data_IF_071291581297
#
_entry.id   IF_071291581297
#
_cell.length_a   1.000
_cell.length_b   1.000
_cell.length_c   1.000
_cell.angle_alpha   90.00
_cell.angle_beta   90.00
_cell.angle_gamma   90.00
#
_symmetry.space_group_name_H-M   'P 1'
#
loop_
_entity.id
_entity.type
_entity.pdbx_description
1 polymer ?
#
# COMPACT_ATOMS: atom_id res chain seq x y z
N UNK A 1 -7.58 36.47 -14.41
CA UNK A 1 -7.21 35.89 -13.78
C UNK A 1 -7.16 35.72 -12.37
N UNK A 2 -7.02 36.52 -11.48
CA UNK A 2 -7.84 36.54 -10.21
C UNK A 2 -9.07 36.09 -9.60
N UNK A 3 -9.55 35.84 -10.47
CA UNK A 3 -11.22 35.73 -9.89
C UNK A 3 -11.00 34.27 -10.20
N UNK A 4 -10.20 33.47 -11.02
CA UNK A 4 -10.10 32.42 -11.04
C UNK A 4 -9.67 31.66 -10.01
N UNK A 5 -8.48 32.29 -9.35
CA UNK A 5 -7.73 31.95 -8.44
C UNK A 5 -8.54 32.37 -7.33
N UNK A 6 -9.18 32.76 -6.94
CA UNK A 6 -10.17 33.07 -5.93
C UNK A 6 -11.16 31.69 -5.62
N UNK A 7 -11.68 31.40 -6.61
CA UNK A 7 -12.43 30.42 -7.36
C UNK A 7 -12.06 29.36 -7.12
N UNK A 8 -10.75 28.70 -7.38
CA UNK A 8 -9.89 27.97 -7.37
C UNK A 8 -9.36 27.50 -5.45
N UNK A 9 -9.04 28.13 -4.98
CA UNK A 9 -9.04 28.46 -3.43
C UNK A 9 -9.88 28.03 -2.69
N UNK A 10 -11.14 28.82 -3.13
CA UNK A 10 -12.39 28.96 -2.48
C UNK A 10 -12.82 26.83 -2.60
N UNK A 11 -12.69 26.47 -3.43
CA UNK A 11 -13.19 25.41 -3.97
C UNK A 11 -12.02 24.28 -3.15
N UNK A 12 -10.99 24.62 -3.21
CA UNK A 12 -9.61 24.06 -2.26
C UNK A 12 -10.38 24.14 -0.74
N UNK A 13 -10.78 24.66 -0.19
CA UNK A 13 -11.13 25.19 1.50
C UNK A 13 -12.38 24.46 1.40
N UNK A 14 -13.27 24.46 0.46
CA UNK A 14 -14.14 23.10 0.21
C UNK A 14 -14.10 21.84 0.37
N UNK A 15 -12.84 21.63 -0.21
CA UNK A 15 -12.45 20.60 -0.36
C UNK A 15 -12.51 19.62 -1.79
N UNK A 16 -13.92 20.50 -2.21
CA UNK A 16 -13.87 19.49 -4.04
C UNK A 16 -12.50 19.39 -4.75
N UNK A 17 -11.74 20.32 -4.75
CA UNK A 17 -10.74 19.90 -5.16
C UNK A 17 -9.15 19.92 -4.18
N UNK A 18 -8.72 18.61 -4.31
CA UNK A 18 -7.18 18.43 -3.39
C UNK A 18 -6.42 19.15 -3.50
N UNK A 19 -5.85 19.79 -2.19
CA UNK A 19 -5.21 21.07 -2.12
C UNK A 19 -3.78 20.37 -2.23
N UNK A 20 -2.68 20.98 -2.55
CA UNK A 20 -1.11 20.73 -2.72
C UNK A 20 -0.58 19.46 -1.48
N UNK A 21 -1.33 20.19 -0.60
CA UNK A 21 -0.90 19.37 0.70
C UNK A 21 -1.36 17.99 1.31
N UNK A 22 -2.42 18.29 0.51
CA UNK A 22 -3.15 16.76 0.76
C UNK A 22 -2.76 15.53 -0.18
N UNK A 23 -2.15 16.17 -1.22
CA UNK A 23 -1.86 15.46 -2.34
C UNK A 23 -0.06 15.04 -1.56
N UNK A 24 0.56 15.85 -1.61
CA UNK A 24 1.75 15.55 -0.89
C UNK A 24 1.84 14.53 0.09
N UNK A 25 0.93 14.93 1.01
CA UNK A 25 0.96 13.79 2.08
C UNK A 25 0.83 12.66 1.70
N UNK A 26 -0.32 12.13 0.90
CA UNK A 26 -0.57 10.89 0.29
C UNK A 26 0.75 10.09 -0.34
N UNK A 27 1.00 11.10 -0.76
CA UNK A 27 2.50 10.80 -1.42
C UNK A 27 3.21 10.16 -0.39
N UNK A 28 3.82 10.77 0.64
CA UNK A 28 4.32 10.36 1.57
C UNK A 28 3.91 8.93 2.40
N UNK A 29 2.27 9.41 2.89
CA UNK A 29 1.97 8.00 3.91
C UNK A 29 2.69 6.86 2.79
N UNK A 30 2.02 6.93 1.29
CA UNK A 30 1.91 5.64 0.23
C UNK A 30 3.47 5.21 0.46
N UNK A 31 4.20 6.08 0.15
CA UNK A 31 6.00 5.96 0.19
C UNK A 31 6.26 5.00 1.33
N UNK A 32 5.78 5.19 2.65
CA UNK A 32 6.38 4.97 3.85
C UNK A 32 5.66 3.46 3.94
N UNK A 33 4.15 3.23 3.99
CA UNK A 33 4.10 2.06 3.66
C UNK A 33 4.34 0.93 2.75
N UNK A 34 4.78 1.10 1.49
CA UNK A 34 5.52 0.53 0.32
C UNK A 34 6.82 0.22 1.19
N UNK A 35 7.81 1.02 1.25
CA UNK A 35 8.96 0.67 2.29
C UNK A 35 9.19 -0.07 3.77
N UNK A 36 8.13 0.36 4.63
CA UNK A 36 7.69 -0.60 5.74
C UNK A 36 7.18 -1.87 4.95
N UNK A 37 6.24 -2.56 4.11
CA UNK A 37 6.41 -3.71 3.56
C UNK A 37 6.99 -4.34 2.73
N UNK A 38 8.15 -3.61 2.13
CA UNK A 38 9.21 -4.15 1.56
C UNK A 38 10.09 -4.78 2.33
N UNK A 39 10.50 -3.37 3.60
CA UNK A 39 11.60 -4.35 4.94
C UNK A 39 11.08 -5.12 5.63
N UNK A 40 9.48 -5.66 6.19
CA UNK A 40 9.11 -6.90 6.56
C UNK A 40 9.24 -7.78 5.45
N UNK A 41 8.73 -8.01 4.39
CA UNK A 41 8.94 -9.19 3.22
C UNK A 41 10.40 -9.46 3.13
N UNK A 42 11.13 -8.35 3.19
CA UNK A 42 12.45 -8.80 2.73
C UNK A 42 13.03 -9.75 3.90
N UNK A 43 13.07 -9.12 5.03
CA UNK A 43 13.31 -9.79 6.28
C UNK A 43 12.79 -11.28 7.09
N UNK A 44 11.59 -11.42 6.29
CA UNK A 44 10.76 -12.04 6.87
C UNK A 44 11.38 -13.26 5.56
N UNK A 45 11.57 -12.99 4.26
CA UNK A 45 12.20 -13.79 3.38
C UNK A 45 13.26 -14.37 3.68
N UNK A 46 14.22 -13.42 4.25
CA UNK A 46 15.69 -14.17 4.51
C UNK A 46 15.51 -14.86 5.91
N UNK A 47 14.80 -14.86 6.49
CA UNK A 47 14.48 -15.28 7.49
C UNK A 47 13.59 -16.94 7.56
N UNK A 48 12.62 -17.26 6.63
CA UNK A 48 12.48 -18.20 5.68
C UNK A 48 13.45 -19.19 4.88
N UNK A 49 14.61 -18.13 4.31
CA UNK A 49 15.69 -19.55 3.57
C UNK A 49 16.65 -19.37 4.81
N UNK A 50 16.83 -19.10 6.16
CA UNK A 50 17.56 -19.61 6.96
C UNK A 50 17.00 -20.81 7.59
N UNK A 51 15.43 -20.64 7.89
CA UNK A 51 14.49 -22.02 7.69
C UNK A 51 14.13 -22.99 7.41
N UNK A 52 15.09 -22.81 6.16
CA UNK A 52 14.81 -24.27 5.04
C UNK A 52 13.53 -24.19 4.27
N UNK A 53 12.57 -23.13 5.03
CA UNK A 53 11.42 -22.53 4.16
C UNK A 53 11.42 -22.13 2.65
N UNK A 54 11.96 -22.34 2.02
CA UNK A 54 12.62 -22.40 0.74
C UNK A 54 11.04 -21.55 -0.57
N UNK A 55 9.87 -22.04 -0.01
CA UNK A 55 9.18 -22.13 -0.59
C UNK A 55 8.15 -20.20 -0.39
N UNK A 56 7.82 -20.49 1.47
CA UNK A 56 7.49 -18.97 1.56
C UNK A 56 8.72 -17.75 1.45
N UNK A 57 9.89 -18.42 1.52
CA UNK A 57 11.39 -17.38 1.25
C UNK A 57 11.44 -17.04 0.41
N UNK A 58 10.68 -17.73 -1.28
CA UNK A 58 10.84 -16.85 -2.63
C UNK A 58 9.72 -16.29 -2.82
N UNK A 59 8.58 -16.72 -2.12
CA UNK A 59 7.32 -15.60 -2.42
C UNK A 59 7.36 -14.68 -1.56
N UNK A 60 8.25 -14.27 -0.28
CA UNK A 60 8.12 -13.43 0.62
C UNK A 60 9.11 -12.34 -0.68
N UNK A 61 10.54 -12.83 -0.98
CA UNK A 61 11.38 -12.37 -1.82
C UNK A 61 11.03 -11.66 -3.02
N UNK A 62 10.18 -12.15 -3.80
CA UNK A 62 9.32 -12.14 -4.84
C UNK A 62 8.84 -10.67 -4.80
N UNK A 63 8.03 -11.14 -3.77
CA UNK A 63 6.62 -9.53 -2.99
C UNK A 63 8.05 -8.39 -2.65
N UNK A 64 8.65 -8.24 -2.41
CA UNK A 64 10.02 -7.40 -1.67
C UNK A 64 10.61 -6.83 -3.17
N UNK A 65 10.67 -7.57 -4.23
CA UNK A 65 10.99 -7.00 -5.22
C UNK A 65 10.21 -6.23 -6.39
N UNK A 66 8.75 -6.61 -5.84
CA UNK A 66 7.68 -5.87 -6.28
C UNK A 66 7.35 -4.37 -5.60
N UNK A 67 7.12 -4.59 -4.42
CA UNK A 67 7.66 -3.47 -3.65
C UNK A 67 8.72 -2.21 -3.64
N UNK A 68 9.75 -2.73 -4.14
CA UNK A 68 10.74 -2.17 -4.09
C UNK A 68 10.75 -1.51 -5.47
N UNK A 69 10.23 -2.35 -6.77
CA UNK A 69 9.86 -1.70 -8.26
C UNK A 69 8.86 -0.89 -7.81
N UNK A 70 7.86 -0.93 -7.46
CA UNK A 70 6.78 0.23 -6.92
C UNK A 70 7.17 1.48 -6.13
N UNK A 71 8.30 1.00 -5.26
CA UNK A 71 8.37 2.36 -5.03
C UNK A 71 9.66 3.03 -5.79
N UNK A 72 10.58 2.53 -6.27
CA UNK A 72 10.89 3.41 -7.03
C UNK A 72 10.11 4.20 -8.15
N UNK A 73 9.27 3.27 -8.92
CA UNK A 73 7.98 3.74 -9.82
C UNK A 73 7.29 5.24 -9.23
N UNK A 74 6.62 4.80 -7.34
CA UNK A 74 6.30 6.36 -6.85
C UNK A 74 7.34 7.44 -6.94
N UNK A 75 8.95 7.00 -6.99
CA UNK A 75 9.40 7.92 -6.46
C UNK A 75 9.50 8.69 -7.44
N UNK A 76 9.49 7.88 -8.89
CA UNK A 76 9.40 8.71 -10.27
C UNK A 76 8.32 9.54 -10.98
N UNK A 77 7.28 9.06 -10.94
CA UNK A 77 6.26 9.19 -11.62
C UNK A 77 5.19 10.02 -10.39
N UNK A 78 5.31 10.12 -9.25
CA UNK A 78 4.36 10.26 -8.00
C UNK A 78 3.03 9.91 -8.05
N UNK A 79 2.36 9.11 -8.64
CA UNK A 79 1.84 8.33 -9.46
C UNK A 79 1.13 7.46 -7.48
N UNK A 80 0.72 8.09 -6.75
CA UNK A 80 -0.18 7.48 -5.45
C UNK A 80 -1.18 6.43 -6.10
N UNK A 81 -1.84 6.76 -6.72
CA UNK A 81 -3.24 6.08 -7.44
C UNK A 81 -2.63 4.54 -7.49
N UNK A 82 -1.77 4.41 -8.50
CA UNK A 82 -1.23 3.19 -8.72
C UNK A 82 -0.36 2.35 -8.34
N UNK A 83 0.46 3.10 -7.49
CA UNK A 83 1.30 2.81 -6.57
C UNK A 83 0.59 2.35 -5.27
N UNK A 84 -0.49 2.45 -4.67
CA UNK A 84 -1.73 2.22 -3.84
C UNK A 84 -2.46 0.73 -4.42
N UNK A 85 -2.97 0.61 -5.66
CA UNK A 85 -3.63 -0.44 -5.90
C UNK A 85 -2.02 -1.56 -6.17
N UNK A 86 -0.80 -1.28 -6.42
CA UNK A 86 0.19 -2.41 -6.58
C UNK A 86 0.69 -2.89 -5.61
N UNK A 87 0.58 -2.24 -4.39
CA UNK A 87 0.61 -2.25 -3.06
C UNK A 87 0.05 -3.37 -1.91
N UNK A 88 -1.42 -2.86 -2.38
CA UNK A 88 -2.55 -3.28 -1.88
C UNK A 88 -2.94 -5.02 -2.63
N UNK A 89 -2.38 -4.81 -4.12
CA UNK A 89 -2.85 -6.01 -4.78
C UNK A 89 -1.71 -7.11 -4.22
N UNK A 90 -0.34 -6.30 -3.77
CA UNK A 90 0.61 -7.25 -2.88
C UNK A 90 0.53 -7.73 -1.97
N UNK A 91 -0.50 -7.28 -1.24
CA UNK A 91 -0.93 -7.60 0.52
C UNK A 91 -1.77 -8.33 0.29
N UNK A 92 -2.96 -8.28 -0.54
CA UNK A 92 -3.79 -9.71 -0.78
C UNK A 92 -3.28 -10.56 -1.49
N UNK A 93 -2.53 -10.80 -1.88
CA UNK A 93 -1.74 -11.60 -2.50
C UNK A 93 -0.64 -12.31 -1.18
N UNK A 94 -0.34 -11.87 -0.32
CA UNK A 94 0.67 -12.27 0.56
C UNK A 94 -0.52 -12.48 1.73
N UNK A 95 -1.90 -12.07 1.75
CA UNK A 95 -2.40 -12.93 2.91
C UNK A 95 -3.19 -14.08 2.56
N UNK A 96 -3.86 -14.62 1.25
CA UNK A 96 -3.80 -15.60 0.43
C UNK A 96 -3.00 -16.45 0.78
N UNK A 97 -1.89 -16.19 0.03
CA UNK A 97 -0.69 -17.40 0.07
C UNK A 97 -0.66 -18.11 1.43
N UNK A 98 -0.42 -16.84 2.67
CA UNK A 98 -0.37 -17.07 4.01
C UNK A 98 -1.73 -17.89 4.62
N UNK A 99 -2.64 -17.48 4.11
CA UNK A 99 -4.26 -18.66 4.63
C UNK A 99 -4.14 -19.72 4.05
N UNK A 100 -3.59 -20.01 2.79
CA UNK A 100 -3.46 -21.36 2.19
C UNK A 100 -2.26 -22.20 2.94
N UNK A 101 -1.07 -21.52 3.28
CA UNK A 101 0.18 -22.14 3.53
C UNK A 101 0.27 -21.93 5.44
N UNK A 102 -0.68 -21.40 5.67
CA UNK A 102 -0.73 -20.98 7.46
C UNK A 102 0.35 -20.32 8.15
N UNK A 103 1.20 -19.84 7.05
CA UNK A 103 2.57 -19.08 7.72
C UNK A 103 3.79 -19.94 7.89
N UNK A 104 4.36 -19.10 8.79
CA UNK A 104 5.42 -19.85 9.19
C UNK A 104 4.73 -20.00 10.91
N UNK A 105 4.89 -21.42 11.20
CA UNK A 105 4.34 -21.89 12.20
C UNK A 105 2.64 -21.36 12.79
N UNK A 106 1.86 -20.90 11.61
CA UNK A 106 0.46 -20.89 11.88
C UNK A 106 0.28 -19.26 11.81
N UNK A 107 0.88 -18.88 11.56
CA UNK A 107 1.00 -17.45 11.62
C UNK A 107 -0.09 -16.29 11.02
N UNK A 108 -0.21 -17.02 9.79
CA UNK A 108 -0.94 -16.80 8.82
C UNK A 108 -2.20 -15.46 9.15
N UNK A 109 -2.86 -16.56 9.99
CA UNK A 109 -4.64 -15.82 10.64
C UNK A 109 -4.13 -14.58 11.14
N UNK A 110 -3.04 -14.35 11.67
CA UNK A 110 -2.97 -13.27 12.38
C UNK A 110 -2.71 -11.79 11.64
N UNK A 111 -2.73 -11.82 10.19
CA UNK A 111 -2.68 -10.76 9.84
C UNK A 111 -3.55 -10.21 8.76
N UNK A 112 -5.09 -11.47 9.21
CA UNK A 112 -5.83 -10.84 8.12
C UNK A 112 -7.07 -9.82 8.81
N UNK A 113 -6.73 -9.53 10.46
CA UNK A 113 -7.50 -8.67 10.91
C UNK A 113 -7.10 -7.28 10.73
N UNK A 114 -5.41 -6.96 10.41
CA UNK A 114 -4.27 -5.81 9.68
C UNK A 114 -4.63 -5.39 7.90
N UNK A 115 -5.41 -6.27 7.41
CA UNK A 115 -5.63 -6.15 6.11
C UNK A 115 -6.98 -4.73 5.71
N UNK A 116 -8.13 -5.36 6.80
CA UNK A 116 -8.95 -3.42 6.12
C UNK A 116 -8.45 -2.63 6.44
N UNK A 117 -7.92 -2.22 7.58
CA UNK A 117 -7.10 -1.44 8.33
C UNK A 117 -6.60 -0.67 6.95
N UNK A 118 -5.32 -1.90 6.77
CA UNK A 118 -4.21 -1.21 5.48
C UNK A 118 -5.08 -0.51 3.74
N UNK A 119 -6.07 -1.64 3.79
CA UNK A 119 -6.55 -1.24 2.71
C UNK A 119 -7.61 0.31 2.73
N UNK A 120 -8.51 0.50 3.68
CA UNK A 120 -9.24 1.66 3.71
C UNK A 120 -8.22 3.03 3.95
N UNK A 121 -6.57 2.93 4.60
CA UNK A 121 -6.07 3.78 4.91
C UNK A 121 -5.38 3.93 3.34
N UNK A 122 -5.03 2.92 2.59
CA UNK A 122 -4.24 3.22 1.28
C UNK A 122 -5.14 3.65 0.26
N UNK A 123 -6.28 2.84 0.04
CA UNK A 123 -6.87 3.65 -1.16
C UNK A 123 -7.90 4.25 -0.93
N UNK A 124 -7.96 5.03 0.54
CA UNK A 124 -9.09 5.82 1.08
C UNK A 124 -10.22 4.75 1.40
N UNK A 125 -11.23 5.72 2.09
CA UNK A 125 -12.85 5.14 2.22
C UNK A 125 -13.46 5.02 0.31
N UNK A 126 -13.25 4.23 0.02
CA UNK A 126 -14.13 3.99 -1.80
C UNK A 126 -15.82 4.57 -1.15
N UNK A 127 -15.99 5.75 -1.22
CA UNK A 127 -17.13 6.50 -1.65
C UNK A 127 -18.10 5.00 -1.60
N UNK A 128 -18.89 4.24 -0.81
CA UNK A 128 -19.69 3.24 -0.79
C UNK A 128 -21.02 4.50 -1.16
N UNK A 129 -21.04 4.47 -1.99
CA UNK A 129 -22.51 5.80 -2.59
C UNK A 129 -22.80 4.67 -3.63
N UNK A 130 -23.74 3.61 -3.74
CA UNK A 130 -24.93 2.70 -4.06
C UNK A 130 -26.17 3.71 -3.62
N UNK A 131 -25.98 4.31 -2.57
CA UNK A 131 -27.10 5.29 -2.05
C UNK A 131 -26.87 5.97 -1.00
N UNK A 132 -26.47 6.93 -1.39
CA UNK A 132 -26.56 8.53 -0.86
C UNK A 132 -26.63 9.71 -2.14
#
# INVERSE_FOLDING_TARGET
MKFLDHIIAALERTGVIPGEEDQTRKIILNQAFISIGFLLTFLFGLIAFFNKLFLIGGFLIALALILAGTFFYLRKTKNYSLSSIIFVASSTLLLLFLSITGGTKGTGLIWLPVYPVLTVFLLGPRKGSYVT
#
